data_IF_822274820008
#
_entry.id   IF_822274820008
#
_cell.length_a   1.000
_cell.length_b   1.000
_cell.length_c   1.000
_cell.angle_alpha   90.00
_cell.angle_beta   90.00
_cell.angle_gamma   90.00
#
_symmetry.space_group_name_H-M   'P 1'
#
loop_
_entity.id
_entity.type
_entity.pdbx_description
1 polymer ?
#
# COMPACT_ATOMS: atom_id res chain seq x y z
N UNK A 1 39.66 -54.13 -23.02
CA UNK A 1 39.39 -52.13 -23.32
C UNK A 1 37.57 -52.25 -23.32
N UNK A 2 37.57 -51.58 -22.24
CA UNK A 2 36.39 -51.04 -21.68
C UNK A 2 35.90 -49.77 -21.68
N UNK A 3 35.07 -48.84 -22.23
CA UNK A 3 34.70 -47.84 -22.44
C UNK A 3 33.89 -47.28 -21.24
N UNK A 4 34.26 -46.62 -20.69
CA UNK A 4 33.57 -46.00 -18.93
C UNK A 4 33.05 -44.93 -20.22
N UNK A 5 31.74 -45.24 -19.86
CA UNK A 5 30.71 -43.60 -20.24
C UNK A 5 30.00 -42.98 -19.27
N UNK A 6 30.75 -42.07 -19.38
CA UNK A 6 30.38 -40.90 -18.28
C UNK A 6 28.92 -40.41 -17.87
N UNK A 7 28.37 -40.59 -17.34
CA UNK A 7 26.62 -40.12 -16.78
C UNK A 7 26.94 -38.44 -16.60
N UNK A 8 26.11 -37.83 -17.50
CA UNK A 8 26.16 -36.59 -17.39
C UNK A 8 24.98 -36.47 -16.02
N UNK A 9 26.03 -35.49 -15.39
CA UNK A 9 24.71 -35.39 -13.91
C UNK A 9 24.03 -34.30 -14.68
N UNK A 10 22.75 -34.20 -14.24
CA UNK A 10 21.94 -33.15 -15.01
C UNK A 10 21.67 -32.63 -13.73
N UNK A 11 21.64 -30.80 -14.41
CA UNK A 11 22.13 -29.74 -13.15
C UNK A 11 19.92 -29.91 -12.76
N UNK A 12 20.37 -29.40 -11.13
CA UNK A 12 19.12 -29.78 -10.60
C UNK A 12 17.98 -29.17 -10.83
N UNK A 13 17.40 -29.32 -11.01
CA UNK A 13 15.61 -28.73 -10.88
C UNK A 13 15.54 -27.52 -10.29
N UNK A 14 15.21 -26.21 -10.34
CA UNK A 14 14.64 -26.09 -8.99
C UNK A 14 13.66 -26.21 -8.57
N UNK A 15 13.72 -26.54 -7.03
CA UNK A 15 12.50 -27.08 -6.46
C UNK A 15 11.30 -26.22 -7.14
N UNK A 16 10.66 -27.20 -7.63
CA UNK A 16 8.76 -26.60 -7.48
C UNK A 16 8.01 -26.30 -6.38
N UNK A 17 8.01 -24.92 -6.87
CA UNK A 17 7.05 -24.44 -5.64
C UNK A 17 5.77 -24.55 -5.88
N UNK A 18 4.65 -25.18 -4.47
CA UNK A 18 3.29 -25.17 -4.80
C UNK A 18 2.51 -24.31 -6.08
N UNK A 19 1.89 -24.48 -6.70
CA UNK A 19 1.31 -23.68 -7.47
C UNK A 19 0.39 -23.07 -6.99
N UNK A 20 0.82 -21.63 -6.76
CA UNK A 20 -0.17 -20.63 -5.90
C UNK A 20 -1.52 -20.65 -6.58
N UNK A 21 -1.52 -20.78 -7.75
CA UNK A 21 -2.41 -20.03 -8.59
C UNK A 21 -2.71 -18.82 -9.00
N UNK A 22 -1.73 -18.09 -8.70
CA UNK A 22 -1.78 -16.66 -9.18
C UNK A 22 -0.86 -16.64 -10.79
N UNK A 23 -1.18 -15.40 -11.43
CA UNK A 23 -0.64 -14.84 -12.74
C UNK A 23 0.50 -14.63 -12.20
N UNK A 24 1.28 -14.81 -12.92
CA UNK A 24 3.03 -14.68 -12.77
C UNK A 24 3.05 -13.53 -12.73
N UNK A 25 2.67 -11.90 -12.95
CA UNK A 25 2.70 -10.69 -12.45
C UNK A 25 2.26 -10.69 -11.28
N UNK A 26 1.04 -11.42 -10.52
CA UNK A 26 0.84 -11.39 -9.08
C UNK A 26 2.18 -11.67 -8.22
N UNK A 27 2.44 -12.90 -8.97
CA UNK A 27 3.08 -13.85 -7.95
C UNK A 27 4.70 -12.70 -7.84
N UNK A 28 4.77 -12.02 -8.91
CA UNK A 28 6.13 -11.11 -8.81
C UNK A 28 5.99 -9.95 -7.94
N UNK A 29 4.80 -9.20 -7.85
CA UNK A 29 4.00 -8.31 -6.81
C UNK A 29 4.30 -9.15 -5.43
N UNK A 30 3.66 -10.10 -4.82
CA UNK A 30 4.20 -10.84 -3.63
C UNK A 30 5.17 -10.99 -3.30
N UNK A 31 6.11 -11.08 -4.00
CA UNK A 31 7.24 -11.79 -3.84
C UNK A 31 8.21 -10.11 -3.72
N UNK A 32 7.80 -9.13 -4.48
CA UNK A 32 8.20 -7.93 -4.35
C UNK A 32 8.13 -7.30 -2.79
N UNK A 33 6.50 -7.10 -2.53
CA UNK A 33 5.95 -7.23 -1.27
C UNK A 33 7.10 -7.46 -0.09
N UNK A 34 6.80 -8.77 -0.22
CA UNK A 34 7.61 -9.40 0.97
C UNK A 34 9.56 -8.68 1.22
N UNK A 35 9.84 -8.96 0.02
CA UNK A 35 11.19 -8.57 -0.05
C UNK A 35 11.78 -6.67 0.25
N UNK A 36 10.72 -6.31 -0.39
CA UNK A 36 10.81 -4.69 -0.23
C UNK A 36 10.70 -4.55 1.32
N UNK A 37 9.39 -5.18 1.83
CA UNK A 37 9.09 -4.56 3.67
C UNK A 37 10.32 -5.42 4.14
N UNK A 38 10.65 -6.92 4.04
CA UNK A 38 11.48 -7.70 5.24
C UNK A 38 12.99 -7.12 5.27
N UNK A 39 13.39 -6.60 3.44
CA UNK A 39 15.39 -6.47 3.60
C UNK A 39 15.24 -5.27 3.03
N UNK A 40 14.45 -4.55 2.76
CA UNK A 40 14.23 -2.98 2.46
C UNK A 40 14.42 -2.84 0.70
N UNK A 41 14.14 -2.01 -0.15
CA UNK A 41 14.11 -1.80 -1.79
C UNK A 41 15.01 -2.16 -1.94
N UNK A 42 16.36 -0.90 -1.33
CA UNK A 42 17.86 -0.76 -1.77
C UNK A 42 18.28 -1.95 -1.90
N UNK A 43 18.21 -3.05 -0.94
CA UNK A 43 18.71 -4.14 -0.97
C UNK A 43 18.30 -5.22 -1.84
N UNK A 44 17.13 -5.07 -2.04
CA UNK A 44 16.58 -6.17 -3.16
C UNK A 44 16.75 -5.58 -4.14
N UNK A 45 17.06 -7.10 -5.18
CA UNK A 45 17.48 -7.03 -6.60
C UNK A 45 16.20 -7.39 -7.26
N UNK A 46 16.22 -7.60 -8.79
CA UNK A 46 15.08 -8.02 -9.66
C UNK A 46 15.51 -9.36 -9.58
N UNK A 47 16.63 -10.06 -9.45
CA UNK A 47 16.57 -11.70 -9.29
C UNK A 47 16.11 -12.41 -8.00
N UNK A 48 16.83 -11.57 -7.07
CA UNK A 48 15.94 -12.25 -5.91
C UNK A 48 14.17 -11.96 -5.38
N UNK A 49 13.71 -11.22 -6.24
CA UNK A 49 12.63 -10.62 -6.67
C UNK A 49 11.86 -11.97 -7.57
N UNK A 50 12.42 -12.08 -8.58
CA UNK A 50 12.73 -13.73 -9.87
C UNK A 50 12.65 -14.88 -9.17
N UNK A 51 13.48 -14.95 -8.54
CA UNK A 51 13.61 -16.31 -7.79
C UNK A 51 12.76 -16.41 -6.48
N UNK A 52 12.18 -15.26 -5.69
CA UNK A 52 11.52 -15.62 -4.53
C UNK A 52 9.76 -15.88 -5.30
N UNK A 53 9.26 -15.33 -6.40
CA UNK A 53 8.49 -15.70 -7.57
C UNK A 53 8.43 -16.86 -8.17
N UNK A 54 9.32 -17.71 -8.03
CA UNK A 54 9.62 -19.22 -8.56
C UNK A 54 10.08 -19.18 -9.81
N UNK A 55 10.63 -17.55 -10.84
CA UNK A 55 11.07 -17.92 -12.02
C UNK A 55 12.15 -17.59 -11.94
N UNK A 56 12.88 -17.78 -13.30
CA UNK A 56 14.47 -16.73 -13.96
C UNK A 56 14.09 -15.21 -13.80
N UNK A 57 14.86 -14.96 -13.85
CA UNK A 57 15.26 -13.56 -13.90
C UNK A 57 14.68 -12.98 -15.37
N UNK A 58 15.35 -13.43 -16.39
CA UNK A 58 14.54 -13.35 -17.62
C UNK A 58 13.72 -13.44 -17.92
N UNK A 59 12.96 -14.10 -17.70
CA UNK A 59 11.30 -14.57 -17.52
C UNK A 59 10.89 -13.37 -17.17
N UNK A 60 10.95 -12.89 -15.91
CA UNK A 60 10.63 -11.74 -14.99
C UNK A 60 10.22 -10.36 -15.92
N UNK A 61 11.48 -10.50 -16.90
CA UNK A 61 11.33 -9.12 -17.59
C UNK A 61 9.73 -9.09 -18.64
N UNK A 62 8.98 -10.31 -19.32
CA UNK A 62 8.45 -10.50 -19.90
C UNK A 62 7.57 -9.53 -19.19
N UNK A 63 7.03 -9.62 -17.62
CA UNK A 63 6.16 -9.38 -16.86
C UNK A 63 6.13 -7.66 -16.33
N UNK A 64 7.52 -7.26 -16.09
CA UNK A 64 7.78 -5.81 -15.79
C UNK A 64 9.01 -5.55 -16.21
N UNK A 65 9.45 -4.27 -15.96
CA UNK A 65 10.20 -3.67 -16.60
C UNK A 65 11.50 -3.51 -15.22
N UNK A 66 11.48 -3.32 -14.36
CA UNK A 66 11.84 -3.71 -13.30
C UNK A 66 11.58 -3.60 -11.84
N UNK A 67 12.20 -3.37 -10.63
CA UNK A 67 11.96 -3.57 -9.53
C UNK A 67 11.36 -1.82 -8.92
N UNK A 68 11.44 -1.36 -9.62
CA UNK A 68 10.87 0.30 -9.86
C UNK A 68 9.14 0.00 -10.29
N UNK A 69 8.76 -0.53 -11.24
CA UNK A 69 7.76 -0.72 -11.30
C UNK A 69 6.49 -1.39 -10.90
N UNK A 70 7.81 -2.42 -10.27
CA UNK A 70 6.71 -3.38 -8.96
C UNK A 70 6.58 -2.56 -7.47
N UNK A 71 7.61 -1.31 -7.41
CA UNK A 71 7.64 -0.76 -6.34
C UNK A 71 6.40 0.34 -6.48
N UNK A 72 6.20 0.69 -7.76
CA UNK A 72 5.29 1.63 -8.21
C UNK A 72 3.69 1.37 -8.31
N UNK A 73 3.60 0.17 -8.49
CA UNK A 73 2.57 -0.90 -8.57
C UNK A 73 1.75 -1.03 -7.19
N UNK A 74 3.24 -1.06 -6.01
CA UNK A 74 2.62 -1.83 -4.94
C UNK A 74 1.95 -0.42 -3.92
N UNK A 75 2.75 0.75 -4.21
CA UNK A 75 2.29 2.25 -3.56
C UNK A 75 0.92 2.30 -4.25
N UNK A 76 0.99 2.69 -5.74
CA UNK A 76 -0.46 3.04 -5.83
C UNK A 76 -1.79 2.07 -5.32
N UNK A 77 -1.41 0.45 -4.96
CA UNK A 77 -2.29 -0.70 -4.36
C UNK A 77 -2.93 -0.35 -3.14
N UNK A 78 -1.92 0.68 -2.61
CA UNK A 78 -2.63 1.17 -1.07
C UNK A 78 -3.01 2.84 -0.85
N UNK A 79 -3.11 3.17 -2.18
CA UNK A 79 -3.91 4.79 -2.23
C UNK A 79 -5.25 4.83 -3.12
N UNK A 80 -4.90 3.42 -4.61
CA UNK A 80 -6.05 4.12 -4.94
C UNK A 80 -7.65 3.22 -5.20
N UNK A 81 -7.52 2.19 -3.75
CA UNK A 81 -8.91 1.68 -3.32
C UNK A 81 -9.46 2.92 -2.48
N UNK A 82 -8.65 3.52 -1.82
CA UNK A 82 -9.29 4.76 -0.67
C UNK A 82 -9.28 5.91 -1.90
N UNK A 83 -8.84 6.00 -2.50
CA UNK A 83 -9.14 7.14 -3.43
C UNK A 83 -10.81 7.08 -3.98
N UNK A 84 -10.53 5.63 -4.67
CA UNK A 84 -12.38 5.30 -5.35
C UNK A 84 -13.23 5.42 -4.10
N UNK A 85 -13.21 4.87 -3.10
CA UNK A 85 -13.71 4.77 -1.96
C UNK A 85 -14.37 6.34 -1.57
N UNK A 86 -13.07 7.37 -1.75
CA UNK A 86 -13.45 8.58 -1.11
C UNK A 86 -14.59 9.33 -2.10
N UNK A 87 -14.24 8.60 -3.35
CA UNK A 87 -14.99 9.47 -4.33
C UNK A 87 -16.18 8.87 -4.55
N UNK A 88 -16.99 7.93 -3.94
CA UNK A 88 -17.85 7.26 -3.64
C UNK A 88 -19.09 8.00 -2.62
N UNK A 89 -18.18 8.03 -1.46
CA UNK A 89 -18.38 8.58 -0.29
C UNK A 89 -19.04 10.09 -0.49
N UNK A 90 -17.96 10.71 -1.56
CA UNK A 90 -18.19 12.04 -1.74
C UNK A 90 -19.38 12.37 -2.64
N UNK A 91 -19.82 11.17 -3.43
CA UNK A 91 -21.11 11.55 -4.43
C UNK A 91 -22.23 10.83 -3.50
N UNK A 92 -21.94 10.66 -2.28
CA UNK A 92 -23.01 10.13 -1.24
C UNK A 92 -23.89 11.85 -1.01
N UNK A 93 -24.88 11.62 -1.46
CA UNK A 93 -25.96 13.11 -0.34
C UNK A 93 -26.56 12.34 0.89
N UNK A 94 -26.92 11.42 0.42
CA UNK A 94 -27.83 11.25 1.61
C UNK A 94 -27.18 10.57 3.10
N UNK A 95 -25.82 10.15 3.39
CA UNK A 95 -25.21 9.79 4.73
C UNK A 95 -24.73 11.01 5.47
N UNK A 96 -25.02 11.11 6.30
CA UNK A 96 -24.13 12.24 7.11
C UNK A 96 -22.86 12.65 6.69
N UNK A 97 -22.34 14.09 6.65
CA UNK A 97 -21.34 14.01 6.15
C UNK A 97 -19.81 12.81 6.89
N UNK A 98 -20.08 12.93 8.68
CA UNK A 98 -19.30 12.80 9.85
C UNK A 98 -18.80 11.54 9.84
N UNK A 99 -20.08 10.77 9.28
CA UNK A 99 -20.23 8.71 8.70
C UNK A 99 -19.39 9.05 7.89
N UNK A 100 -19.48 9.61 6.38
CA UNK A 100 -19.13 9.12 5.24
C UNK A 100 -17.23 9.28 5.79
N UNK A 101 -16.80 10.41 6.67
CA UNK A 101 -15.63 10.55 7.09
C UNK A 101 -15.52 9.90 8.15
N UNK A 102 -16.34 9.47 8.55
CA UNK A 102 -15.73 8.23 9.51
C UNK A 102 -15.47 6.34 8.88
N UNK A 103 -16.39 6.43 7.51
CA UNK A 103 -16.36 5.44 7.13
C UNK A 103 -14.88 5.06 6.22
N UNK A 104 -14.85 6.29 5.89
CA UNK A 104 -13.27 6.50 5.06
C UNK A 104 -11.88 6.56 5.87
N UNK A 105 -12.09 6.95 6.79
CA UNK A 105 -10.70 6.44 8.16
C UNK A 105 -10.65 5.28 8.39
N UNK A 106 -11.95 4.83 8.45
CA UNK A 106 -11.90 3.52 8.87
C UNK A 106 -11.55 2.26 7.83
N UNK A 107 -11.58 2.82 6.42
CA UNK A 107 -11.48 1.72 5.23
C UNK A 107 -10.09 1.85 4.89
N UNK A 108 -9.69 2.90 5.56
CA UNK A 108 -8.33 3.19 5.23
C UNK A 108 -7.47 2.96 5.63
N UNK A 109 -7.43 3.01 7.28
CA UNK A 109 -6.53 1.98 8.44
C UNK A 109 -6.51 0.49 8.19
N UNK A 110 -8.23 -0.12 7.95
CA UNK A 110 -8.27 -1.26 7.25
C UNK A 110 -7.63 -1.69 6.40
N UNK A 111 -6.98 -1.49 5.28
CA UNK A 111 -6.29 -1.15 3.97
C UNK A 111 -5.03 -0.77 4.64
N UNK A 112 -4.38 -0.12 4.92
CA UNK A 112 -3.23 -0.09 5.33
C UNK A 112 -3.00 -0.68 6.16
N UNK A 113 -3.34 -1.39 7.10
CA UNK A 113 -2.88 -3.07 8.26
C UNK A 113 -3.48 -3.96 7.28
N UNK A 114 -4.04 -4.30 6.39
CA UNK A 114 -4.31 -5.37 5.79
C UNK A 114 -2.92 -6.41 5.39
N UNK A 115 -3.26 -7.40 4.74
CA UNK A 115 -2.16 -8.55 4.05
C UNK A 115 -0.87 -8.61 5.10
N UNK A 116 0.49 -9.76 4.90
CA UNK A 116 1.44 -10.08 5.41
C UNK A 116 2.51 -9.27 5.32
N UNK A 117 2.20 -7.84 5.01
CA UNK A 117 3.44 -7.20 4.35
C UNK A 117 2.11 -5.91 5.30
N UNK A 118 3.36 -5.17 5.80
CA UNK A 118 2.90 -3.38 5.84
C UNK A 118 3.95 -2.71 4.78
N UNK A 119 2.87 -2.70 3.03
CA UNK A 119 3.62 -1.81 2.21
C UNK A 119 3.13 -0.27 2.76
N UNK A 120 2.46 0.39 3.43
CA UNK A 120 2.56 1.56 3.86
C UNK A 120 3.84 2.16 4.50
N UNK A 121 5.38 1.12 4.57
CA UNK A 121 5.97 1.32 5.21
C UNK A 121 7.20 1.99 3.73
N UNK A 122 6.56 1.72 2.70
CA UNK A 122 7.14 1.68 1.79
C UNK A 122 7.22 3.75 1.50
N UNK A 123 6.16 4.25 2.40
CA UNK A 123 5.76 5.18 1.85
C UNK A 123 7.24 6.04 2.69
N UNK A 124 7.71 5.58 3.32
CA UNK A 124 9.21 6.31 3.92
C UNK A 124 10.42 6.17 2.98
N UNK A 125 10.37 5.21 1.93
CA UNK A 125 11.59 5.26 0.58
C UNK A 125 11.97 6.44 0.20
N UNK A 126 13.32 7.00 0.07
CA UNK A 126 13.49 8.37 -0.32
C UNK A 126 12.94 8.09 -1.89
N UNK A 127 13.41 7.09 -2.32
CA UNK A 127 12.97 6.71 -3.60
C UNK A 127 11.45 7.82 -4.00
N UNK A 128 11.15 7.54 -3.29
CA UNK A 128 9.10 7.80 -3.62
C UNK A 128 8.97 9.52 -4.02
N UNK A 129 10.21 9.76 -4.18
CA UNK A 129 10.38 11.60 -4.17
C UNK A 129 10.41 11.54 -5.38
N UNK A 130 11.17 10.20 -6.49
CA UNK A 130 11.71 10.79 -7.42
C UNK A 130 10.45 10.73 -8.89
N UNK A 131 10.78 11.47 -9.94
CA UNK A 131 9.78 11.76 -10.91
C UNK A 131 8.88 10.50 -11.34
N UNK A 132 9.68 9.09 -11.32
CA UNK A 132 8.85 7.71 -11.74
C UNK A 132 8.08 6.99 -10.82
N UNK A 133 7.71 8.46 -9.66
CA UNK A 133 6.38 8.05 -8.37
C UNK A 133 5.36 8.94 -8.81
N UNK A 134 5.82 10.17 -9.40
CA UNK A 134 5.16 11.35 -9.67
C UNK A 134 3.40 10.95 -9.70
N UNK A 135 3.04 9.42 -10.36
CA UNK A 135 1.78 8.94 -10.79
C UNK A 135 1.13 8.43 -9.27
N UNK A 136 1.84 7.99 -8.24
CA UNK A 136 1.40 7.67 -6.92
C UNK A 136 1.26 8.81 -5.97
N UNK A 137 2.20 9.88 -6.21
CA UNK A 137 1.99 10.80 -5.22
C UNK A 137 1.16 11.88 -5.56
N UNK A 138 0.35 11.69 -6.96
CA UNK A 138 -0.86 12.35 -7.57
C UNK A 138 -2.09 12.01 -7.16
N UNK A 139 -2.00 10.51 -7.05
CA UNK A 139 -2.79 9.61 -6.33
C UNK A 139 -3.41 10.23 -5.00
N UNK A 140 -2.12 10.26 -3.89
CA UNK A 140 -2.36 10.51 -2.88
C UNK A 140 -2.45 11.80 -2.30
N UNK A 141 -2.10 12.46 -3.09
CA UNK A 141 -2.64 14.20 -3.25
C UNK A 141 -4.53 14.22 -3.56
N UNK A 142 -4.76 13.77 -4.25
CA UNK A 142 -6.30 13.65 -4.44
C UNK A 142 -7.15 12.86 -3.69
N UNK A 143 -6.58 12.02 -2.60
CA UNK A 143 -7.03 11.60 -1.67
C UNK A 143 -6.65 12.27 -0.29
N UNK A 144 -6.10 13.06 0.33
CA UNK A 144 -6.19 14.57 1.05
C UNK A 144 -6.80 14.98 0.48
N UNK A 145 -7.05 15.54 -0.99
CA UNK A 145 -8.47 16.38 -1.59
C UNK A 145 -9.20 15.75 -0.85
N UNK A 146 -9.67 14.76 -0.91
CA UNK A 146 -10.84 13.99 -0.83
C UNK A 146 -11.33 14.09 0.73
N UNK A 147 -10.63 13.32 1.86
CA UNK A 147 -10.37 14.07 3.03
C UNK A 147 -10.42 15.69 3.71
N UNK A 148 -10.04 16.33 2.50
CA UNK A 148 -10.41 18.20 2.93
C UNK A 148 -11.79 18.59 2.65
N UNK A 149 -12.34 17.80 1.47
CA UNK A 149 -13.65 17.58 1.22
C UNK A 149 -14.87 17.25 2.08
N UNK A 150 -14.21 16.38 2.32
CA UNK A 150 -15.51 15.27 3.55
C UNK A 150 -15.40 16.08 4.99
N UNK A 151 -14.20 16.89 5.21
CA UNK A 151 -13.84 17.84 6.27
C UNK A 151 -14.80 18.77 6.24
N UNK A 152 -14.65 19.60 5.07
CA UNK A 152 -15.42 20.63 4.74
C UNK A 152 -17.29 20.23 4.74
N UNK A 153 -17.38 19.40 4.40
CA UNK A 153 -18.89 18.72 4.46
C UNK A 153 -19.73 18.82 5.45
N UNK A 154 -18.75 18.79 6.65
CA UNK A 154 -19.26 18.41 8.27
C UNK A 154 -19.80 19.55 8.17
N UNK A 155 -20.84 19.89 9.49
CA UNK A 155 -21.22 21.46 10.35
C UNK A 155 -20.11 21.92 10.80
N UNK A 156 -19.26 21.32 11.68
CA UNK A 156 -17.92 21.91 11.89
C UNK A 156 -16.94 22.25 10.67
N UNK A 157 -16.46 21.39 10.20
CA UNK A 157 -15.59 21.61 8.99
C UNK A 157 -16.20 23.18 7.81
N UNK A 158 -17.51 23.02 7.71
CA UNK A 158 -17.98 23.98 6.85
C UNK A 158 -17.90 25.41 7.09
N UNK A 159 -17.87 26.21 8.65
CA UNK A 159 -17.43 26.95 9.05
C UNK A 159 -15.73 27.55 9.23
N UNK A 160 -15.18 26.69 9.20
CA UNK A 160 -13.69 26.78 8.90
C UNK A 160 -13.36 27.30 8.54
N UNK A 161 -11.89 28.98 9.04
CA UNK A 161 -11.30 29.19 7.97
C UNK A 161 -10.64 28.37 7.37
N UNK A 162 -10.17 28.69 5.77
CA UNK A 162 -9.18 27.84 5.10
C UNK A 162 -8.01 27.68 5.44
N UNK A 163 -7.48 28.17 5.69
CA UNK A 163 -5.84 27.86 6.91
C UNK A 163 -6.04 26.91 7.88
N UNK A 164 -7.21 26.95 8.96
CA UNK A 164 -7.24 25.89 9.74
C UNK A 164 -8.10 24.64 9.22
N UNK A 165 -9.43 24.58 8.16
CA UNK A 165 -9.57 23.39 7.12
C UNK A 165 -8.07 22.72 6.78
N UNK A 166 -6.95 23.02 5.94
CA UNK A 166 -5.85 22.70 5.62
C UNK A 166 -5.36 21.75 7.24
N UNK A 167 -4.90 22.88 7.88
CA UNK A 167 -4.45 21.92 9.12
C UNK A 167 -4.93 20.85 9.70
N UNK A 168 -6.15 20.98 9.76
CA UNK A 168 -7.13 19.79 10.38
C UNK A 168 -7.12 18.56 9.04
N UNK A 169 -6.89 19.09 7.87
CA UNK A 169 -6.48 17.86 6.75
C UNK A 169 -5.43 16.91 6.87
N UNK A 170 -4.41 18.10 7.23
CA UNK A 170 -2.78 17.61 7.09
C UNK A 170 -2.67 16.67 8.70
N UNK A 171 -3.60 16.97 9.75
CA UNK A 171 -3.36 16.15 10.72
C UNK A 171 -4.26 14.85 11.00
N UNK A 172 -5.92 14.85 10.01
CA UNK A 172 -6.31 13.80 10.18
C UNK A 172 -5.54 12.79 8.73
N UNK A 173 -4.76 13.18 7.66
CA UNK A 173 -4.31 12.55 6.98
C UNK A 173 -3.23 12.04 7.38
N UNK A 174 -2.13 12.77 8.26
CA UNK A 174 -0.87 12.31 8.80
C UNK A 174 -1.09 11.10 10.17
N UNK A 175 -2.42 11.41 10.71
CA UNK A 175 -2.44 10.23 11.45
C UNK A 175 -3.19 9.24 10.97
N UNK A 176 -3.73 9.14 9.89
CA UNK A 176 -3.80 7.88 9.05
C UNK A 176 -3.12 7.35 8.41
N UNK A 177 -2.27 8.08 8.01
CA UNK A 177 -0.99 7.36 7.52
C UNK A 177 0.25 7.20 8.78
N UNK A 178 0.20 7.51 10.00
CA UNK A 178 1.00 7.20 11.27
C UNK A 178 0.32 5.82 11.73
N UNK A 179 -0.93 5.39 11.26
CA UNK A 179 -0.95 3.91 11.63
C UNK A 179 0.08 2.73 11.03
N UNK A 180 0.97 3.36 9.78
CA UNK A 180 1.89 2.45 9.66
C UNK A 180 2.61 2.16 10.29
N UNK A 181 3.36 3.30 11.01
CA UNK A 181 4.35 3.07 12.11
C UNK A 181 3.87 1.84 13.33
N UNK A 182 2.64 2.17 14.00
CA UNK A 182 1.83 1.61 14.78
C UNK A 182 1.77 0.59 14.64
N UNK A 183 1.13 -0.10 13.69
CA UNK A 183 0.62 -1.42 13.10
C UNK A 183 1.95 -2.27 13.38
N UNK A 184 2.87 -1.49 13.01
CA UNK A 184 4.67 -1.91 12.25
C UNK A 184 5.11 -2.63 13.78
N UNK A 185 4.97 -2.16 15.06
CA UNK A 185 5.57 -1.76 15.85
C UNK A 185 4.39 -3.07 17.51
N UNK A 186 3.40 -3.13 16.48
CA UNK A 186 2.16 -4.01 17.32
C UNK A 186 1.23 -4.46 16.27
N UNK A 187 1.48 -5.42 15.81
CA UNK A 187 1.48 -6.18 14.43
C UNK A 187 0.36 -7.27 15.00
N UNK A 188 -0.18 -7.90 16.32
CA UNK A 188 -0.90 -8.64 16.81
C UNK A 188 -2.17 -7.88 17.34
N UNK A 189 -2.62 -6.54 17.06
CA UNK A 189 -3.16 -5.62 17.34
C UNK A 189 -4.43 -6.39 16.58
N UNK A 190 -5.75 -6.08 17.00
CA UNK A 190 -7.10 -6.23 16.48
C UNK A 190 -7.01 -4.81 15.67
N UNK A 191 -7.14 -5.44 14.23
CA UNK A 191 -7.16 -4.42 13.07
C UNK A 191 -8.80 -3.36 13.03
N UNK A 192 -10.00 -4.19 13.63
CA UNK A 192 -11.30 -3.52 13.35
C UNK A 192 -11.45 -2.10 14.86
N UNK A 193 -10.61 -2.44 15.76
CA UNK A 193 -10.71 -1.70 17.17
C UNK A 193 -9.56 -0.90 17.02
N UNK A 194 -8.60 -1.07 16.12
CA UNK A 194 -7.96 0.55 15.91
C UNK A 194 -8.14 0.68 15.19
N UNK A 195 -8.82 0.27 13.99
CA UNK A 195 -9.92 1.31 12.94
C UNK A 195 -10.47 2.20 13.51
N UNK A 196 -11.57 1.56 14.20
CA UNK A 196 -12.60 2.27 15.09
C UNK A 196 -11.61 3.65 15.60
N UNK A 197 -11.06 3.58 16.81
CA UNK A 197 -10.09 4.18 17.86
C UNK A 197 -9.55 5.04 16.72
N UNK A 198 -8.99 5.10 15.66
CA UNK A 198 -8.48 6.28 15.10
C UNK A 198 -9.49 6.63 14.13
N UNK A 199 -10.26 5.95 13.57
CA UNK A 199 -11.58 7.11 12.87
C UNK A 199 -12.13 8.15 14.01
N UNK A 200 -12.66 7.63 15.38
CA UNK A 200 -13.11 9.00 16.13
C UNK A 200 -11.91 9.39 16.83
N UNK A 201 -10.82 9.38 16.84
CA UNK A 201 -9.85 10.10 16.86
C UNK A 201 -9.53 11.11 15.70
N UNK A 202 -9.51 10.73 14.29
CA UNK A 202 -9.81 12.13 13.07
C UNK A 202 -11.17 12.56 13.38
N UNK A 203 -12.18 12.26 13.68
CA UNK A 203 -13.46 13.16 14.06
C UNK A 203 -13.21 14.15 14.87
N UNK A 204 -12.82 13.86 16.29
CA UNK A 204 -12.36 14.70 16.97
C UNK A 204 -10.98 15.56 16.34
N UNK A 205 -10.32 15.42 15.67
CA UNK A 205 -9.40 16.25 15.38
C UNK A 205 -10.21 17.07 13.85
N UNK A 206 -10.71 16.61 13.45
CA UNK A 206 -12.24 17.55 12.44
C UNK A 206 -12.82 18.31 13.34
N UNK A 207 -13.21 17.97 14.16
CA UNK A 207 -14.08 18.94 15.39
C UNK A 207 -15.24 18.58 15.05
N UNK A 208 -15.51 16.97 14.87
CA UNK A 208 -17.03 16.63 14.86
C UNK A 208 -17.36 15.00 15.55
#
# INVERSE_FOLDING_TARGET
MGTSSGRRVGRPRAAQRPDSGLEPRAELLVAAAELFTTRGYAATTTRAVAERAGMRQASMYHYVSGKEELLAELLESTVTPSLSYARELLADDVTPAEERLRALCRADVELLCAGPHNLGALYLLPEVHEERFAGFRAVRAELKDAYRQLIASTAAGGVLAKGELELRTDLVFGLIEGVILIHRSEPERRIDEFARATADAALRIAGV
#
